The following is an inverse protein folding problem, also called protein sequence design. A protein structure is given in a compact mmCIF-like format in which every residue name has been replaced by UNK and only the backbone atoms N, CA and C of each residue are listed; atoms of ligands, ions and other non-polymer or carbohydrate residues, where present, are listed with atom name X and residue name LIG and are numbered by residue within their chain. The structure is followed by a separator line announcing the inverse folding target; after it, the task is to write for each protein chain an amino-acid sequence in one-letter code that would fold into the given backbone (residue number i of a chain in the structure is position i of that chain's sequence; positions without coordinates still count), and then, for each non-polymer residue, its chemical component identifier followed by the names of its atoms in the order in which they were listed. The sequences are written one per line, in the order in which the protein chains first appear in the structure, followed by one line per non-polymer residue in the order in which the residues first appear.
data_IF_430454152578
#
_entry.id   IF_430454152578
#
_cell.length_a   1.000
_cell.length_b   1.000
_cell.length_c   1.000
_cell.angle_alpha   90.00
_cell.angle_beta   90.00
_cell.angle_gamma   90.00
#
_symmetry.space_group_name_H-M   'P 1'
#
loop_
_entity.id
_entity.type
_entity.pdbx_description
1 polymer ?
#
# COMPACT_ATOMS: atom_id res chain seq x y z
N UNK A 1 6.41 1.29 -12.32
CA UNK A 1 6.00 2.11 -11.08
C UNK A 1 4.69 1.88 -10.72
N UNK A 2 5.04 1.00 -9.63
CA UNK A 2 3.49 0.39 -9.04
C UNK A 2 2.53 1.19 -8.98
N UNK A 3 1.14 1.05 -9.40
CA UNK A 3 0.19 1.99 -8.69
C UNK A 3 -1.17 1.44 -7.07
N UNK A 4 -1.72 2.55 -6.81
CA UNK A 4 -2.28 2.23 -5.85
C UNK A 4 -3.17 3.37 -6.04
N UNK A 5 -4.33 2.82 -5.62
CA UNK A 5 -5.76 2.89 -5.56
C UNK A 5 -6.64 3.16 -3.65
N UNK A 6 -7.12 4.17 -3.19
CA UNK A 6 -7.75 4.19 -2.36
C UNK A 6 -9.44 4.08 -2.37
N UNK A 7 -10.19 3.56 -1.67
CA UNK A 7 -11.65 3.56 -2.03
C UNK A 7 -12.26 3.92 -0.30
N UNK A 8 -12.43 4.91 -0.47
CA UNK A 8 -12.96 5.45 1.15
C UNK A 8 -14.47 4.79 1.32
N UNK A 9 -15.42 4.32 0.25
CA UNK A 9 -16.50 3.75 0.52
C UNK A 9 -16.65 2.21 1.63
N UNK A 10 -15.07 1.75 1.32
CA UNK A 10 -14.85 0.18 2.28
C UNK A 10 -14.26 0.25 2.36
N UNK A 11 -13.44 0.94 3.06
CA UNK A 11 -11.60 1.44 3.65
C UNK A 11 -10.60 0.03 3.16
N UNK A 12 -10.99 0.08 1.56
CA UNK A 12 -9.78 -0.71 0.65
C UNK A 12 -8.90 0.13 -0.08
N UNK A 13 -7.80 -0.48 0.10
CA UNK A 13 -6.35 -0.21 -0.40
C UNK A 13 -6.21 -1.20 -1.88
N UNK A 14 -6.18 -0.89 -2.84
CA UNK A 14 -5.31 -1.84 -3.85
C UNK A 14 -4.12 -1.35 -4.09
N UNK A 15 -3.50 -2.45 -4.60
CA UNK A 15 -2.13 -2.26 -5.15
C UNK A 15 -1.53 -3.10 -6.32
N UNK A 16 -1.02 -2.65 -7.23
CA UNK A 16 -0.53 -3.13 -8.67
C UNK A 16 0.96 -2.65 -8.46
N UNK A 17 1.80 -3.85 -8.83
CA UNK A 17 3.10 -3.78 -9.41
C UNK A 17 2.90 -3.78 -10.99
N UNK A 18 3.63 -2.96 -11.84
CA UNK A 18 3.41 -2.33 -12.96
C UNK A 18 5.07 -2.73 -13.32
N UNK A 19 5.96 -2.97 -12.93
CA UNK A 19 7.38 -3.00 -12.83
C UNK A 19 7.98 -4.25 -13.59
N UNK A 20 8.61 -5.20 -14.02
CA UNK A 20 9.66 -6.23 -14.14
C UNK A 20 10.75 -5.95 -13.45
N UNK A 21 11.25 -5.32 -12.33
CA UNK A 21 11.98 -4.95 -11.75
C UNK A 21 12.60 -6.45 -10.44
N UNK A 22 12.21 -6.85 -10.51
CA UNK A 22 12.31 -7.84 -9.24
C UNK A 22 11.82 -7.45 -8.04
N UNK A 23 11.26 -6.17 -7.73
CA UNK A 23 11.20 -5.89 -6.67
C UNK A 23 9.14 -5.97 -6.92
N UNK A 24 9.07 -6.30 -5.30
CA UNK A 24 7.38 -6.43 -5.01
C UNK A 24 6.89 -4.44 -4.52
N UNK A 25 6.15 -4.63 -5.06
CA UNK A 25 5.26 -2.74 -4.85
C UNK A 25 4.03 -3.20 -3.61
N UNK A 26 4.17 -2.55 -2.96
CA UNK A 26 3.29 -2.19 -1.76
C UNK A 26 3.08 -0.81 -1.14
N UNK A 27 2.30 -0.94 0.16
CA UNK A 27 1.95 -0.10 0.81
C UNK A 27 1.80 -0.34 1.85
N UNK A 28 2.64 0.63 3.47
CA UNK A 28 2.39 0.39 4.18
C UNK A 28 1.23 2.35 4.73
N UNK A 29 0.28 0.94 5.65
CA UNK A 29 -0.85 2.57 5.91
C UNK A 29 -1.24 2.06 8.05
N UNK A 30 -1.07 3.26 8.00
CA UNK A 30 -0.99 3.95 9.45
C UNK A 30 -1.59 4.91 9.68
N UNK A 31 -2.75 4.68 11.06
CA UNK A 31 -3.85 5.55 11.54
C UNK A 31 -3.53 5.79 12.88
N UNK A 32 -1.92 6.41 12.91
CA UNK A 32 -1.82 6.79 14.79
C UNK A 32 -1.85 5.86 15.58
N UNK A 33 -2.85 4.54 15.60
CA UNK A 33 -2.43 3.97 16.43
C UNK A 33 -1.12 3.06 17.42
N UNK A 34 -0.13 3.62 16.55
CA UNK A 34 1.06 2.66 16.71
C UNK A 34 1.65 1.40 15.76
N UNK A 35 0.17 1.01 15.18
CA UNK A 35 -0.06 -0.55 14.71
C UNK A 35 0.01 0.18 13.07
N UNK A 36 0.12 -0.56 12.22
CA UNK A 36 0.19 -0.51 10.33
C UNK A 36 -0.25 -1.67 9.93
N UNK A 37 -0.32 -1.62 9.08
CA UNK A 37 -0.68 -2.98 7.90
C UNK A 37 -0.28 -2.50 7.09
N UNK A 38 0.30 -3.75 5.76
CA UNK A 38 0.87 -3.64 4.70
C UNK A 38 0.10 -4.80 3.89
N UNK A 39 -0.17 -3.70 2.76
CA UNK A 39 -0.73 -4.20 1.34
C UNK A 39 0.09 -4.34 0.43
N UNK A 40 0.74 -5.75 0.33
CA UNK A 40 1.81 -5.58 -1.30
C UNK A 40 1.00 -6.78 -2.18
N UNK A 41 1.72 -5.99 -3.07
CA UNK A 41 1.52 -7.50 -4.04
C UNK A 41 2.68 -7.71 -4.78
N UNK A 42 3.01 -8.93 -4.80
CA UNK A 42 4.38 -9.83 -4.62
C UNK A 42 3.63 -11.36 -6.02
N UNK A 43 3.21 -10.79 -6.77
CA UNK A 43 3.13 -11.51 -8.06
C UNK A 43 4.09 -11.34 -9.03
N UNK A 44 4.50 -10.20 -8.83
CA UNK A 44 5.47 -9.78 -9.90
C UNK A 44 4.94 -9.36 -11.09
N UNK A 45 4.41 -7.81 -11.24
CA UNK A 45 4.07 -7.05 -12.63
C UNK A 45 2.60 -8.08 -13.62
N UNK A 46 2.12 -8.94 -12.78
CA UNK A 46 0.28 -9.74 -13.37
C UNK A 46 0.10 -8.18 -13.09
N UNK A 47 -1.23 -7.86 -14.25
CA UNK A 47 -1.80 -6.91 -13.98
C UNK A 47 -2.89 -6.93 -12.81
N UNK A 48 -2.58 -7.77 -12.03
CA UNK A 48 -3.73 -8.18 -10.91
C UNK A 48 -3.43 -7.33 -10.02
N UNK A 49 -4.58 -6.46 -9.88
CA UNK A 49 -4.75 -5.85 -8.70
C UNK A 49 -4.99 -6.63 -7.01
N UNK A 50 -4.06 -6.16 -6.45
CA UNK A 50 -3.97 -6.92 -4.87
C UNK A 50 -4.59 -5.72 -4.01
N UNK A 51 -5.67 -6.63 -3.17
CA UNK A 51 -6.70 -5.43 -2.24
C UNK A 51 -6.77 -6.08 -1.10
N UNK A 52 -6.41 -4.44 -0.09
CA UNK A 52 -6.29 -5.52 1.17
C UNK A 52 -7.49 -4.46 2.00
N UNK A 53 -8.53 -4.62 2.86
CA UNK A 53 -9.00 -4.06 3.49
C UNK A 53 -8.52 -3.60 4.87
N UNK A 54 -8.47 -2.71 4.76
CA UNK A 54 -8.53 -1.94 6.43
C UNK A 54 -9.39 -1.32 6.56
N UNK A 55 -9.60 -1.44 8.37
CA UNK A 55 -10.49 -1.32 9.14
C UNK A 55 -10.51 -0.07 10.00
N UNK A 56 -10.98 0.99 9.36
CA UNK A 56 -10.51 2.50 9.78
C UNK A 56 -12.08 2.76 10.97
N UNK A 57 -11.47 3.55 11.86
CA UNK A 57 -12.59 3.88 12.58
C UNK A 57 -13.08 5.39 12.14
N UNK A 58 -14.65 5.68 11.90
CA UNK A 58 -14.69 7.35 11.40
C UNK A 58 -14.10 8.00 11.85
N UNK A 59 -13.63 9.38 11.10
CA UNK A 59 -12.70 10.37 10.81
C UNK A 59 -11.69 10.34 11.99
N UNK A 60 -10.97 8.97 11.09
CA UNK A 60 -9.51 8.65 11.20
C UNK A 60 -8.41 9.11 10.53
N UNK A 61 -7.66 9.66 10.49
CA UNK A 61 -6.30 10.20 9.74
C UNK A 61 -5.71 9.11 9.10
N UNK A 62 -5.67 8.94 7.89
CA UNK A 62 -4.84 7.67 7.52
C UNK A 62 -3.13 8.15 7.08
N UNK A 63 -2.20 7.59 7.42
CA UNK A 63 -1.03 7.73 6.49
C UNK A 63 -0.61 6.68 5.90
N UNK A 64 -0.37 6.98 3.95
CA UNK A 64 -0.55 5.29 3.07
C UNK A 64 1.51 6.27 2.42
N UNK A 65 2.22 5.30 2.86
CA UNK A 65 3.50 5.15 2.32
C UNK A 65 3.98 3.81 1.42
N UNK A 66 4.39 4.01 0.16
CA UNK A 66 4.35 3.62 -0.82
C UNK A 66 5.89 2.69 -0.41
N UNK A 67 6.00 1.45 -0.95
CA UNK A 67 7.24 0.76 -1.00
C UNK A 67 7.49 0.18 -1.79
N UNK A 68 9.32 -0.09 -2.17
CA UNK A 68 9.70 -0.99 -3.55
C UNK A 68 10.25 -2.80 -1.83
N UNK A 69 9.72 -3.52 -1.84
CA UNK A 69 10.41 -4.55 -1.95
C UNK A 69 11.05 -5.37 -2.31
N UNK A 70 12.33 -6.10 -2.09
CA UNK A 70 13.12 -7.23 -3.07
C UNK A 70 13.82 -8.09 -1.82
N UNK A 71 13.84 -9.37 -1.71
CA UNK A 71 13.94 -10.13 -0.58
C UNK A 71 15.91 -10.13 -0.71
N UNK A 72 16.55 -9.50 0.07
CA UNK A 72 18.15 -9.10 0.48
C UNK A 72 18.06 -8.10 0.34
N UNK A 73 17.40 -7.09 0.08
CA UNK A 73 17.20 -5.84 -0.40
C UNK A 73 16.63 -4.79 0.51
N UNK A 74 17.53 -3.60 0.41
CA UNK A 74 16.87 -2.53 1.51
C UNK A 74 15.62 -2.06 0.45
N UNK A 75 14.14 -1.67 1.61
CA UNK A 75 13.13 -1.17 1.39
C UNK A 75 13.27 -0.06 1.09
N UNK A 76 13.18 0.30 -0.12
CA UNK A 76 12.72 1.45 -1.40
C UNK A 76 11.33 2.68 -0.41
N UNK A 77 11.39 3.45 0.09
CA UNK A 77 10.24 4.27 0.28
C UNK A 77 9.83 5.44 -0.40
N UNK A 78 8.62 5.25 -0.99
CA UNK A 78 7.72 6.81 -1.71
C UNK A 78 7.45 7.27 -1.05
N UNK A 79 6.83 8.37 -1.55
CA UNK A 79 5.71 9.97 -1.29
C UNK A 79 4.81 9.32 0.12
N UNK A 80 4.14 10.01 0.65
CA UNK A 80 3.71 9.68 2.01
C UNK A 80 2.26 10.74 1.27
N UNK A 81 0.94 9.77 1.66
CA UNK A 81 -0.15 10.40 1.52
C UNK A 81 -1.04 10.80 2.62
N UNK A 82 -1.77 12.06 2.93
CA UNK A 82 -2.51 11.53 4.36
C UNK A 82 -4.11 11.46 3.63
N UNK A 83 -5.31 10.97 4.25
CA UNK A 83 -6.63 10.98 3.57
C UNK A 83 -7.52 11.00 5.56
N UNK A 84 -8.20 11.66 4.91
CA UNK A 84 -9.25 12.08 6.10
C UNK A 84 -10.50 11.10 5.97
N UNK A 85 -10.75 9.92 6.20
CA UNK A 85 -12.16 9.65 6.07
C UNK A 85 -12.97 10.22 6.82
#
# INVERSE_FOLDING_TARGET
MGEMTWCADGDRVSVRDTEYDGYAFGVRISDGSGRYRWCKDTSGADDTWKRCNVDLRENTAIEIRGSKERSGHRTIWFNTHTFSH
#
